data_IF_741398951168
#
_entry.id   IF_741398951168
#
_cell.length_a   1.000
_cell.length_b   1.000
_cell.length_c   1.000
_cell.angle_alpha   90.00
_cell.angle_beta   90.00
_cell.angle_gamma   90.00
#
_symmetry.space_group_name_H-M   'P 1'
#
loop_
_entity.id
_entity.type
_entity.pdbx_description
1 polymer ?
#
# COMPACT_ATOMS: atom_id res chain seq x y z
N UNK A 1 25.87 5.55 17.29
CA UNK A 1 24.25 4.46 18.40
C UNK A 1 23.35 5.25 17.92
N UNK A 2 23.67 6.90 17.79
CA UNK A 2 22.77 8.02 17.78
C UNK A 2 22.13 7.46 16.78
N UNK A 3 23.09 7.80 15.19
CA UNK A 3 22.28 7.50 14.46
C UNK A 3 21.25 6.28 13.78
N UNK A 4 22.11 5.12 14.27
CA UNK A 4 21.07 3.78 14.05
C UNK A 4 20.06 4.12 14.77
N UNK A 5 19.70 4.64 15.94
CA UNK A 5 18.42 4.27 16.69
C UNK A 5 17.60 5.33 15.88
N UNK A 6 18.15 6.27 15.43
CA UNK A 6 17.21 7.94 14.78
C UNK A 6 16.75 6.56 13.32
N UNK A 7 17.35 6.36 12.99
CA UNK A 7 16.89 5.52 11.59
C UNK A 7 15.73 4.76 11.91
N UNK A 8 15.78 3.82 12.55
CA UNK A 8 15.41 2.83 13.27
C UNK A 8 13.79 3.59 13.66
N UNK A 9 13.48 4.64 14.70
CA UNK A 9 12.72 5.17 14.66
C UNK A 9 12.01 5.94 13.81
N UNK A 10 12.83 6.35 12.53
CA UNK A 10 11.93 7.03 11.28
C UNK A 10 11.35 6.07 10.48
N UNK A 11 12.31 4.60 10.86
CA UNK A 11 11.51 4.00 9.42
C UNK A 11 10.03 3.44 10.62
N UNK A 12 10.17 3.30 11.95
CA UNK A 12 9.27 2.73 12.42
C UNK A 12 7.66 3.74 12.57
N UNK A 13 8.10 5.13 12.34
CA UNK A 13 7.23 5.91 12.34
C UNK A 13 6.68 5.91 10.89
N UNK A 14 6.89 6.17 10.05
CA UNK A 14 6.64 6.34 8.36
C UNK A 14 5.87 4.93 8.30
N UNK A 15 6.18 3.80 9.36
CA UNK A 15 5.32 2.57 8.49
C UNK A 15 4.17 2.81 9.66
N UNK A 16 3.78 3.64 10.59
CA UNK A 16 2.75 3.50 11.41
C UNK A 16 1.82 4.95 10.38
N UNK A 17 2.52 5.66 9.67
CA UNK A 17 1.90 6.44 8.98
C UNK A 17 1.00 5.78 7.92
N UNK A 18 2.01 4.95 7.06
CA UNK A 18 1.75 4.39 5.89
C UNK A 18 0.29 3.47 6.28
N UNK A 19 0.76 2.70 7.65
CA UNK A 19 -0.54 2.13 7.92
C UNK A 19 -1.89 2.92 8.33
N UNK A 20 -1.59 4.16 9.26
CA UNK A 20 -2.51 4.89 9.44
C UNK A 20 -3.12 5.60 8.10
N UNK A 21 -2.67 5.84 7.02
CA UNK A 21 -3.45 6.56 5.59
C UNK A 21 -4.09 5.25 5.24
N UNK A 22 -3.59 3.93 5.10
CA UNK A 22 -4.25 2.62 4.65
C UNK A 22 -5.91 2.98 4.97
N UNK A 23 -5.60 2.69 6.54
CA UNK A 23 -7.05 2.18 7.49
C UNK A 23 -7.62 3.84 7.18
N UNK A 24 -7.86 4.88 7.22
CA UNK A 24 -8.38 5.72 6.65
C UNK A 24 -8.93 5.84 5.52
N UNK A 25 -8.43 5.26 4.45
CA UNK A 25 -8.84 5.16 3.01
C UNK A 25 -9.77 3.67 2.66
N UNK A 26 -9.15 3.03 3.33
CA UNK A 26 -10.50 1.77 3.60
C UNK A 26 -11.68 1.89 4.48
N UNK A 27 -11.34 2.57 5.36
CA UNK A 27 -12.88 2.83 6.17
C UNK A 27 -13.60 3.88 5.22
N UNK A 28 -12.94 5.03 4.53
CA UNK A 28 -13.84 5.48 3.73
C UNK A 28 -14.48 4.94 2.43
N UNK A 29 -13.37 4.07 1.90
CA UNK A 29 -13.71 3.10 0.64
C UNK A 29 -15.10 2.66 1.52
N UNK A 30 -15.16 1.68 2.33
CA UNK A 30 -16.55 1.14 2.60
C UNK A 30 -17.68 1.93 3.16
N UNK A 31 -17.49 2.76 3.79
CA UNK A 31 -18.90 4.44 4.08
C UNK A 31 -18.93 4.68 2.53
N UNK A 32 -18.02 5.21 1.86
CA UNK A 32 -18.47 5.83 0.51
C UNK A 32 -19.56 4.42 -0.28
N UNK A 33 -18.96 3.57 -0.44
CA UNK A 33 -19.63 2.85 -1.54
C UNK A 33 -20.79 2.21 -1.09
N UNK A 34 -20.61 1.95 0.54
CA UNK A 34 -21.96 1.53 0.72
C UNK A 34 -23.55 2.63 0.63
N UNK A 35 -22.51 4.02 0.73
CA UNK A 35 -23.66 5.03 0.77
C UNK A 35 -23.87 4.87 -1.19
N UNK A 36 -23.30 5.19 -1.78
CA UNK A 36 -23.67 5.09 -3.48
C UNK A 36 -24.40 3.87 -3.55
N UNK A 37 -23.95 2.45 -3.47
CA UNK A 37 -24.83 1.28 -3.41
C UNK A 37 -26.45 1.99 -2.75
N UNK A 38 -26.35 1.95 -1.65
CA UNK A 38 -27.71 2.67 -1.32
C UNK A 38 -28.32 3.88 -2.07
N UNK A 39 -27.45 4.49 -2.71
CA UNK A 39 -28.25 5.85 -3.83
C UNK A 39 -28.66 4.71 -4.83
N UNK A 40 -28.06 3.75 -5.49
CA UNK A 40 -28.11 3.04 -6.86
C UNK A 40 -29.58 2.70 -6.56
N UNK A 41 -29.67 1.62 -5.40
CA UNK A 41 -30.62 0.76 -5.53
C UNK A 41 -32.17 1.78 -5.41
N UNK A 42 -31.92 2.86 -4.68
CA UNK A 42 -33.48 3.62 -4.56
C UNK A 42 -33.74 4.50 -5.87
N UNK A 43 -32.47 5.01 -6.49
CA UNK A 43 -32.93 5.98 -7.73
C UNK A 43 -32.39 5.46 -9.19
N UNK A 44 -31.76 4.27 -9.48
CA UNK A 44 -31.87 3.69 -10.50
C UNK A 44 -31.28 2.57 -10.47
N UNK A 45 -32.50 1.67 -9.70
CA UNK A 45 -32.43 0.02 -9.18
C UNK A 45 -32.21 -1.11 -10.78
N UNK A 46 -32.29 -0.72 -12.05
CA UNK A 46 -31.93 -1.07 -13.35
C UNK A 46 -30.59 -0.96 -13.75
N UNK A 47 -29.53 0.07 -13.22
CA UNK A 47 -28.27 0.40 -13.83
C UNK A 47 -27.34 0.72 -12.29
N UNK A 48 -26.73 -0.57 -12.68
CA UNK A 48 -25.49 -0.69 -11.42
C UNK A 48 -24.01 -0.01 -11.64
N UNK A 49 -24.44 1.61 -11.68
CA UNK A 49 -23.48 2.69 -11.69
C UNK A 49 -22.40 2.62 -10.81
N UNK A 50 -23.17 2.22 -9.52
CA UNK A 50 -21.88 2.54 -8.28
C UNK A 50 -20.94 1.43 -7.87
N UNK A 51 -20.58 0.55 -9.24
CA UNK A 51 -19.40 -0.69 -9.66
C UNK A 51 -18.69 0.39 -10.30
N UNK A 52 -18.65 1.14 -10.85
CA UNK A 52 -17.12 1.87 -11.49
C UNK A 52 -16.59 2.24 -9.89
N UNK A 53 -16.65 3.47 -9.43
CA UNK A 53 -16.47 3.65 -7.99
C UNK A 53 -15.77 2.84 -7.37
N UNK A 54 -16.42 1.40 -7.22
CA UNK A 54 -16.01 0.83 -6.39
C UNK A 54 -14.69 -0.33 -6.86
N UNK A 55 -15.33 -0.62 -8.32
CA UNK A 55 -14.09 -0.95 -8.51
C UNK A 55 -12.89 -0.29 -8.81
N UNK A 56 -12.77 0.83 -9.24
CA UNK A 56 -11.56 1.83 -9.57
C UNK A 56 -11.37 2.21 -8.59
N UNK A 57 -11.24 2.32 -7.44
CA UNK A 57 -10.97 2.61 -6.13
C UNK A 57 -10.10 1.44 -5.37
N UNK A 58 -11.36 0.48 -5.33
CA UNK A 58 -10.85 -1.23 -4.88
C UNK A 58 -9.41 -1.84 -5.56
N UNK A 59 -9.24 -0.94 -6.69
CA UNK A 59 -7.73 -1.48 -7.46
C UNK A 59 -6.84 -0.56 -6.31
N UNK A 60 -7.06 0.73 -6.19
CA UNK A 60 -5.97 1.70 -5.45
C UNK A 60 -5.92 1.43 -3.91
N UNK A 61 -6.94 0.51 -3.54
CA UNK A 61 -6.91 0.27 -1.72
C UNK A 61 -6.13 -1.29 -2.22
N UNK A 62 -5.67 -2.09 -3.12
CA UNK A 62 -5.49 -3.36 -3.20
C UNK A 62 -3.80 -2.84 -3.01
N UNK A 63 -3.83 -2.06 -4.53
CA UNK A 63 -2.26 -1.18 -4.04
C UNK A 63 -1.62 -0.91 -3.09
N UNK A 64 -2.51 -0.22 -2.59
CA UNK A 64 -1.76 0.54 -1.41
C UNK A 64 -1.59 -0.61 -0.54
N UNK A 65 -2.57 -1.69 -0.03
CA UNK A 65 -2.15 -2.66 0.45
C UNK A 65 -1.04 -3.52 0.20
N UNK A 66 -0.51 -3.88 -1.21
CA UNK A 66 0.31 -4.50 -1.59
C UNK A 66 1.63 -4.05 -1.02
N UNK A 67 1.78 -2.39 -1.20
CA UNK A 67 2.56 -1.61 -0.87
C UNK A 67 3.27 -2.00 0.54
N UNK A 68 2.29 -1.96 1.27
CA UNK A 68 2.35 -1.85 3.07
C UNK A 68 2.68 -3.27 3.17
N UNK A 69 2.13 -4.04 2.63
CA UNK A 69 2.20 -5.29 3.38
C UNK A 69 2.63 -6.50 2.49
N UNK A 70 2.94 -6.34 1.48
CA UNK A 70 3.79 -7.24 0.67
C UNK A 70 5.25 -6.48 0.04
N UNK A 71 5.44 -5.42 -0.63
CA UNK A 71 6.29 -4.90 -0.95
C UNK A 71 7.51 -4.77 -0.42
N UNK A 72 7.34 -3.81 1.23
CA UNK A 72 7.46 -3.10 2.38
C UNK A 72 8.91 -4.21 2.70
N UNK A 73 8.20 -5.60 2.75
CA UNK A 73 8.73 -6.31 3.62
C UNK A 73 9.15 -7.69 2.78
N UNK A 74 9.42 -7.33 1.25
CA UNK A 74 9.82 -8.90 0.94
C UNK A 74 10.20 -8.71 -0.81
N UNK A 75 9.80 -7.86 -1.46
CA UNK A 75 10.03 -7.49 -3.27
C UNK A 75 10.91 -6.56 -3.55
N UNK A 76 10.89 -5.81 -2.50
CA UNK A 76 11.90 -4.09 -3.05
C UNK A 76 12.50 -4.09 -1.47
N UNK A 77 12.39 -4.48 -0.54
CA UNK A 77 12.71 -4.44 0.90
C UNK A 77 14.54 -4.72 1.09
N UNK A 78 15.07 -3.95 1.75
CA UNK A 78 16.19 -3.87 2.66
C UNK A 78 17.10 -5.16 1.62
N UNK A 79 16.48 -6.66 2.18
CA UNK A 79 16.86 -8.07 1.77
C UNK A 79 17.00 -7.90 0.34
N UNK A 80 16.37 -7.80 -0.84
CA UNK A 80 16.24 -7.29 -1.96
C UNK A 80 17.72 -6.35 -2.13
N UNK A 81 17.63 -4.71 -2.01
CA UNK A 81 18.76 -4.26 -1.79
C UNK A 81 19.83 -5.12 -1.62
N UNK A 82 19.99 -5.18 -0.52
CA UNK A 82 21.22 -5.83 -0.17
C UNK A 82 21.65 -7.21 -0.77
N UNK A 83 21.15 -8.40 -1.54
CA UNK A 83 20.98 -9.18 -2.22
C UNK A 83 21.67 -8.41 -3.64
N UNK A 84 21.31 -7.24 -4.39
CA UNK A 84 21.49 -7.04 -5.47
C UNK A 84 22.95 -6.42 -5.74
N UNK A 85 23.17 -5.39 -3.98
CA UNK A 85 24.66 -4.80 -3.73
C UNK A 85 25.46 -5.61 -3.70
N UNK A 86 25.20 -6.81 -3.27
CA UNK A 86 26.21 -8.42 -2.60
C UNK A 86 26.88 -8.67 -4.69
N UNK A 87 25.33 -8.71 -4.93
CA UNK A 87 25.47 -9.33 -6.22
C UNK A 87 26.39 -8.88 -7.56
N UNK A 88 26.65 -7.07 -7.07
CA UNK A 88 27.66 -6.02 -7.98
C UNK A 88 28.84 -6.06 -7.64
N UNK A 89 28.95 -5.98 -6.42
CA UNK A 89 30.19 -6.16 -5.43
C UNK A 89 30.86 -7.36 -6.18
N UNK A 90 30.57 -8.83 -6.03
CA UNK A 90 30.69 -9.54 -6.59
C UNK A 90 31.10 -10.03 -8.05
N UNK A 91 30.23 -8.92 -9.05
CA UNK A 91 30.84 -9.07 -10.29
C UNK A 91 32.02 -8.29 -10.70
N UNK A 92 31.89 -7.56 -9.65
CA UNK A 92 33.52 -6.15 -9.88
C UNK A 92 34.88 -7.22 -9.25
N UNK A 93 34.58 -7.48 -8.34
CA UNK A 93 35.93 -8.46 -7.46
C UNK A 93 36.35 -9.64 -8.61
N UNK A 94 35.74 -9.86 -9.48
CA UNK A 94 35.37 -10.69 -10.52
C UNK A 94 35.95 -10.69 -11.87
N UNK A 95 36.15 -9.06 -11.92
CA UNK A 95 37.35 -8.16 -13.09
C UNK A 95 38.41 -8.09 -12.45
#
# INVERSE_FOLDING_TARGET
MENYDEKVYKKAKKRVEDLKGFYIHLITYIIINFFLFMINLIFTPGIWWFLFPLILWGIGLVFHFLGIFVFENKVLGKEWEEKKIKKYLEEENKK
#
